data_IF_305282310295
#
_entry.id   IF_305282310295
#
_cell.length_a   1.000
_cell.length_b   1.000
_cell.length_c   1.000
_cell.angle_alpha   90.00
_cell.angle_beta   90.00
_cell.angle_gamma   90.00
#
_symmetry.space_group_name_H-M   'P 1'
#
loop_
_entity.id
_entity.type
_entity.pdbx_description
1 polymer ?
#
# COMPACT_ATOMS: atom_id res chain seq x y z
N UNK A 1 9.20 21.39 2.74
CA UNK A 1 8.17 20.58 3.55
C UNK A 1 8.74 19.93 4.65
N UNK A 2 9.00 19.63 5.85
CA UNK A 2 9.13 18.61 6.81
C UNK A 2 8.51 16.87 6.46
N UNK A 3 9.04 16.18 6.88
CA UNK A 3 8.62 14.73 6.12
C UNK A 3 7.50 14.49 7.17
N UNK A 4 6.86 15.00 8.37
CA UNK A 4 6.15 15.29 9.03
C UNK A 4 4.80 15.65 8.04
N UNK A 5 5.01 16.78 7.42
CA UNK A 5 3.68 17.31 6.80
C UNK A 5 3.13 16.82 5.85
N UNK A 6 4.50 16.15 5.17
CA UNK A 6 4.17 14.79 4.01
C UNK A 6 3.13 14.12 4.34
N UNK A 7 3.74 13.19 5.65
CA UNK A 7 2.81 11.88 5.91
C UNK A 7 1.55 12.74 6.42
N UNK A 8 1.36 13.80 7.15
CA UNK A 8 0.03 14.22 7.56
C UNK A 8 -0.59 14.53 6.52
N UNK A 9 -0.09 15.09 5.54
CA UNK A 9 -1.00 15.66 3.88
C UNK A 9 -1.43 14.00 3.14
N UNK A 10 -0.40 12.99 3.47
CA UNK A 10 -0.69 11.78 2.79
C UNK A 10 -1.92 11.13 3.88
N UNK A 11 -1.65 11.05 5.13
CA UNK A 11 -2.81 10.60 5.68
C UNK A 11 -4.33 11.04 5.72
N UNK A 12 -4.90 12.69 5.52
CA UNK A 12 -5.52 13.31 4.89
C UNK A 12 -6.18 12.91 3.72
N UNK A 13 -5.14 12.56 2.39
CA UNK A 13 -5.57 12.64 1.30
C UNK A 13 -5.98 11.88 0.59
N UNK A 14 -5.27 11.00 1.58
CA UNK A 14 -5.47 8.88 0.68
C UNK A 14 -6.30 8.65 1.00
N UNK A 15 -7.05 8.37 0.09
CA UNK A 15 -8.42 7.27 -0.49
C UNK A 15 -8.17 6.06 -0.80
N UNK A 16 -8.78 5.39 -0.43
CA UNK A 16 -8.56 4.10 -0.54
C UNK A 16 -9.89 3.25 -1.26
N UNK A 17 -10.36 3.45 -2.70
CA UNK A 17 -11.36 3.44 -3.51
C UNK A 17 -11.79 1.88 -3.27
N UNK A 18 -10.54 0.99 -3.47
CA UNK A 18 -11.02 -0.65 -3.49
C UNK A 18 -9.80 -1.57 -2.96
N UNK A 19 -10.17 -1.75 -1.64
CA UNK A 19 -9.26 -2.63 -1.26
C UNK A 19 -9.02 -3.85 -1.75
N UNK A 20 -7.57 -4.33 -1.75
CA UNK A 20 -7.51 -6.01 -1.95
C UNK A 20 -8.79 -7.24 -1.22
N UNK A 21 -9.21 -8.08 -1.46
CA UNK A 21 -9.91 -8.83 -1.07
C UNK A 21 -9.45 -9.85 -0.70
N UNK A 22 -8.26 -10.48 -1.25
CA UNK A 22 -7.58 -11.85 -1.07
C UNK A 22 -6.80 -12.17 -0.03
N UNK A 23 -6.92 -13.39 1.09
CA UNK A 23 -6.20 -12.85 2.55
C UNK A 23 -4.71 -13.49 2.12
N UNK A 24 -3.93 -13.45 2.98
CA UNK A 24 -2.24 -13.21 3.27
C UNK A 24 -2.14 -14.81 3.02
N UNK A 25 -0.88 -15.08 2.31
CA UNK A 25 -0.34 -15.81 2.22
C UNK A 25 0.72 -16.10 3.46
N UNK A 26 0.02 -17.41 4.72
CA UNK A 26 0.67 -17.51 5.69
C UNK A 26 2.26 -17.86 6.03
N UNK A 27 2.70 -18.47 4.48
CA UNK A 27 3.75 -18.79 4.15
C UNK A 27 4.80 -18.56 2.89
N UNK A 28 4.07 -17.73 2.13
CA UNK A 28 4.92 -16.45 1.18
C UNK A 28 4.92 -15.21 1.15
N UNK A 29 5.64 -14.63 0.05
CA UNK A 29 5.52 -13.44 -0.57
C UNK A 29 4.36 -12.90 -0.05
N UNK A 30 3.47 -11.75 -0.03
CA UNK A 30 2.45 -11.30 -0.27
C UNK A 30 2.61 -10.18 -1.00
N UNK A 31 1.86 -10.14 -2.08
CA UNK A 31 1.61 -9.54 -3.37
C UNK A 31 0.95 -8.21 -3.35
N UNK A 32 0.68 -7.06 -3.07
CA UNK A 32 -0.35 -6.02 -3.05
C UNK A 32 -0.02 -5.25 -4.75
N UNK A 33 -0.62 -5.15 -5.56
CA UNK A 33 -0.76 -4.59 -6.66
C UNK A 33 -1.62 -3.46 -6.87
N UNK A 34 -1.08 -2.62 -7.13
CA UNK A 34 -2.28 -1.76 -6.80
C UNK A 34 -2.22 0.02 -7.87
N UNK A 35 -3.30 0.26 -8.73
CA UNK A 35 -3.29 1.34 -9.40
C UNK A 35 -3.64 2.39 -8.17
N UNK A 36 -2.96 3.06 -8.40
CA UNK A 36 -2.51 4.88 -7.59
C UNK A 36 -3.06 6.01 -8.53
N UNK A 37 -3.72 6.43 -8.32
CA UNK A 37 -4.57 7.79 -9.14
C UNK A 37 -4.15 8.89 -8.51
N UNK A 38 -3.55 10.16 -9.32
CA UNK A 38 -3.21 11.72 -8.85
C UNK A 38 -3.69 12.67 -10.35
N UNK A 39 -4.36 14.16 -9.31
CA UNK A 39 -4.77 15.01 -10.07
C UNK A 39 -2.69 15.37 -10.85
N UNK A 40 -2.64 15.28 -12.24
CA UNK A 40 -1.45 16.22 -12.79
C UNK A 40 -0.66 17.41 -11.94
N UNK A 41 0.01 17.39 -11.79
CA UNK A 41 0.47 18.31 -11.04
C UNK A 41 1.31 19.63 -12.25
N UNK A 42 1.74 19.07 -13.35
CA UNK A 42 2.16 19.71 -14.47
C UNK A 42 0.62 19.95 -15.67
N UNK A 43 -0.27 19.01 -15.27
CA UNK A 43 -1.14 19.48 -16.45
C UNK A 43 -2.01 19.31 -15.97
N UNK A 44 -3.21 20.63 -15.72
CA UNK A 44 -4.55 20.91 -15.53
C UNK A 44 -5.93 20.26 -15.75
N UNK A 45 -6.33 19.32 -15.22
CA UNK A 45 -6.99 18.59 -15.87
C UNK A 45 -6.90 16.98 -16.19
N UNK A 46 -5.56 16.89 -16.54
CA UNK A 46 -4.90 15.23 -16.68
C UNK A 46 -5.29 14.70 -15.16
N UNK A 47 -4.98 13.09 -15.23
CA UNK A 47 -4.74 12.14 -14.16
C UNK A 47 -3.39 11.75 -14.76
N UNK A 48 -2.30 11.48 -13.64
CA UNK A 48 -1.33 11.03 -13.46
C UNK A 48 -2.21 9.59 -12.82
N UNK A 49 -1.73 8.49 -13.39
CA UNK A 49 -1.87 7.06 -13.50
C UNK A 49 -0.35 6.07 -12.97
N UNK A 50 -0.38 5.96 -11.99
CA UNK A 50 1.01 4.91 -11.36
C UNK A 50 0.33 3.55 -11.20
N UNK A 51 0.80 2.37 -11.72
CA UNK A 51 0.42 0.97 -11.37
C UNK A 51 2.15 0.35 -10.65
N UNK A 52 1.90 -0.58 -9.97
CA UNK A 52 2.91 -1.35 -9.38
C UNK A 52 2.37 -2.35 -8.17
N UNK A 53 3.30 -2.97 -7.29
CA UNK A 53 3.30 -3.50 -6.61
C UNK A 53 4.25 -3.54 -5.67
N UNK A 54 3.24 -3.37 -4.17
CA UNK A 54 4.06 -3.87 -3.06
C UNK A 54 4.55 -5.27 -2.53
N UNK A 55 5.53 -5.64 -2.66
CA UNK A 55 5.86 -7.26 -2.37
C UNK A 55 6.65 -7.49 -0.57
N UNK A 56 5.33 -8.13 0.04
CA UNK A 56 5.70 -7.95 1.43
C UNK A 56 6.18 -9.57 2.01
N UNK A 57 7.54 -9.68 2.11
CA UNK A 57 8.37 -10.77 2.54
C UNK A 57 8.66 -10.75 3.78
N UNK A 58 8.91 -12.25 4.22
CA UNK A 58 9.95 -12.68 5.64
C UNK A 58 11.39 -12.19 5.15
N UNK A 59 12.00 -11.25 6.07
CA UNK A 59 13.33 -10.76 6.07
C UNK A 59 14.08 -12.12 5.82
N UNK A 60 14.82 -12.54 5.30
CA UNK A 60 15.82 -13.41 5.38
C UNK A 60 16.72 -13.48 6.10
N UNK A 61 17.26 -12.31 7.20
CA UNK A 61 17.96 -12.37 8.12
C UNK A 61 17.22 -12.38 9.80
N UNK A 62 17.11 -13.07 10.27
CA UNK A 62 16.93 -12.52 11.90
C UNK A 62 16.79 -10.94 12.31
N UNK A 63 15.84 -10.20 11.87
CA UNK A 63 15.90 -8.93 12.20
C UNK A 63 15.54 -8.62 13.53
N UNK A 64 16.61 -7.62 14.14
CA UNK A 64 15.77 -7.38 15.83
C UNK A 64 14.23 -7.00 15.56
N UNK A 65 13.36 -6.96 16.93
CA UNK A 65 12.53 -7.23 17.02
C UNK A 65 11.62 -5.43 16.74
N UNK A 66 10.94 -5.49 16.22
CA UNK A 66 10.19 -3.84 15.74
C UNK A 66 10.90 -3.42 14.51
N UNK A 67 11.64 -3.89 13.77
CA UNK A 67 12.49 -2.95 12.36
C UNK A 67 11.70 -3.45 11.45
N UNK A 68 10.66 -2.73 10.63
CA UNK A 68 10.48 -3.06 9.44
C UNK A 68 11.54 -2.61 8.29
N UNK A 69 11.76 -3.11 7.27
CA UNK A 69 12.33 -2.58 5.87
C UNK A 69 11.77 -2.12 4.73
N UNK A 70 11.71 -0.51 4.41
CA UNK A 70 10.93 -0.68 3.26
C UNK A 70 12.22 -0.28 2.03
N UNK A 71 11.71 -0.70 0.94
CA UNK A 71 12.59 -0.47 -0.46
C UNK A 71 11.80 0.42 -1.42
N UNK A 72 12.18 1.02 -2.27
CA UNK A 72 11.48 1.68 -3.42
C UNK A 72 10.31 2.27 -2.72
N UNK A 73 10.04 2.78 -1.77
CA UNK A 73 9.32 4.02 -1.85
C UNK A 73 10.32 5.69 -1.56
N UNK A 74 11.18 5.95 -1.57
CA UNK A 74 12.18 6.67 -2.35
C UNK A 74 11.52 7.58 -2.91
N UNK A 75 11.73 8.77 -2.37
CA UNK A 75 11.09 10.53 -3.56
C UNK A 75 12.12 10.85 -4.08
N UNK A 76 12.67 11.17 -5.10
CA UNK A 76 13.14 12.07 -5.78
C UNK A 76 13.08 13.52 -5.22
N UNK A 77 12.24 13.61 -5.25
CA UNK A 77 11.85 15.06 -4.95
C UNK A 77 12.32 15.17 -3.20
N UNK A 78 12.46 14.66 -2.31
CA UNK A 78 12.71 15.14 -0.95
C UNK A 78 13.72 14.47 -1.25
N UNK A 79 15.27 15.07 -0.71
CA UNK A 79 16.86 14.57 -0.98
C UNK A 79 16.46 13.90 0.71
N UNK A 80 15.51 14.67 1.58
CA UNK A 80 15.38 14.00 3.02
C UNK A 80 15.24 12.62 3.23
N UNK A 81 14.63 11.87 1.99
CA UNK A 81 13.96 10.33 2.48
C UNK A 81 14.87 9.36 2.35
N UNK A 82 15.49 9.57 3.34
CA UNK A 82 16.33 8.11 3.97
C UNK A 82 15.09 7.19 4.09
N UNK A 83 15.20 5.88 3.79
CA UNK A 83 14.61 5.01 4.32
C UNK A 83 14.34 4.46 6.13
N UNK A 84 15.58 4.99 6.54
CA UNK A 84 16.15 4.90 7.80
C UNK A 84 15.30 6.21 8.58
N UNK A 85 15.49 7.21 8.01
CA UNK A 85 14.70 7.90 8.66
C UNK A 85 12.98 7.98 8.20
N UNK A 86 12.23 7.40 7.90
CA UNK A 86 11.26 6.80 7.68
C UNK A 86 10.53 6.01 8.82
N UNK A 87 10.94 4.87 8.68
CA UNK A 87 11.91 3.88 9.94
C UNK A 87 11.60 4.62 11.41
N UNK A 88 11.98 5.10 11.22
CA UNK A 88 12.63 5.91 12.43
C UNK A 88 11.18 7.01 12.98
N UNK A 89 10.61 7.68 12.34
CA UNK A 89 9.98 8.73 12.00
C UNK A 89 8.70 7.68 12.84
N UNK A 90 7.82 6.82 11.93
CA UNK A 90 7.24 6.23 12.22
C UNK A 90 6.98 5.52 13.04
N UNK A 91 8.25 4.98 13.98
CA UNK A 91 8.19 4.44 15.52
C UNK A 91 8.00 5.21 16.13
N UNK A 92 8.72 6.55 16.73
CA UNK A 92 8.43 7.56 16.92
C UNK A 92 6.75 8.19 17.40
N UNK A 93 6.25 7.94 16.01
CA UNK A 93 4.99 7.94 16.08
C UNK A 93 3.84 7.08 16.47
N UNK A 94 4.60 5.87 17.07
CA UNK A 94 3.53 4.87 17.67
C UNK A 94 2.86 3.88 16.22
N UNK A 95 3.58 4.27 15.41
CA UNK A 95 3.27 3.41 13.90
C UNK A 95 4.11 1.95 13.75
N UNK A 96 3.35 0.96 14.10
CA UNK A 96 4.32 -0.20 14.11
C UNK A 96 3.66 -0.90 12.54
N UNK A 97 4.79 -0.94 11.88
CA UNK A 97 4.87 -2.18 11.30
C UNK A 97 5.45 -3.25 11.56
N UNK A 98 4.66 -5.11 11.00
CA UNK A 98 5.13 -6.12 11.18
C UNK A 98 6.89 -6.10 10.68
N UNK A 99 7.59 -6.52 11.00
CA UNK A 99 9.33 -7.01 11.24
C UNK A 99 9.34 -7.98 9.66
N UNK A 100 8.83 -6.66 8.76
CA UNK A 100 8.95 -7.82 7.34
C UNK A 100 9.60 -6.68 6.24
N UNK A 101 10.15 -7.44 5.15
CA UNK A 101 10.68 -6.56 4.15
C UNK A 101 9.09 -6.08 3.16
N UNK A 102 8.98 -4.93 3.04
CA UNK A 102 8.11 -4.03 2.03
C UNK A 102 9.21 -3.41 0.97
N UNK A 103 8.95 -4.25 -0.70
CA UNK A 103 9.50 -3.73 -1.83
C UNK A 103 7.95 -3.26 -2.82
N UNK A 104 8.26 -1.93 -2.86
CA UNK A 104 7.64 -1.25 -3.83
C UNK A 104 8.37 -1.10 -5.14
N UNK A 105 7.59 -1.37 -6.23
CA UNK A 105 8.14 -1.40 -7.50
C UNK A 105 7.04 -0.67 -8.59
N UNK A 106 7.40 0.35 -9.08
CA UNK A 106 6.45 1.03 -9.90
C UNK A 106 6.76 0.17 -11.25
N UNK A 107 5.72 -0.30 -12.12
CA UNK A 107 5.41 -1.13 -13.51
C UNK A 107 5.33 0.30 -14.45
N UNK A 108 4.59 0.88 -14.22
CA UNK A 108 4.37 2.22 -15.12
C UNK A 108 3.73 3.16 -14.39
N UNK A 109 4.27 4.41 -15.27
CA UNK A 109 3.69 5.67 -15.06
C UNK A 109 2.90 5.91 -16.34
N UNK A 110 1.96 6.26 -16.22
CA UNK A 110 0.87 7.06 -17.58
C UNK A 110 0.62 8.33 -17.51
N UNK A 111 0.11 9.26 -17.96
CA UNK A 111 -0.94 10.22 -18.16
C UNK A 111 -2.19 9.79 -19.09
N UNK A 112 -3.17 10.41 -18.19
CA UNK A 112 -4.52 9.80 -18.79
C UNK A 112 -5.36 11.98 -19.20
N UNK A 113 -5.53 12.09 -20.25
CA UNK A 113 -6.32 12.98 -21.23
C UNK A 113 -7.82 13.14 -19.52
N UNK A 114 -8.34 13.85 -18.91
CA UNK A 114 -9.39 13.83 -18.12
C UNK A 114 -9.22 13.65 -16.98
N UNK A 115 -10.38 14.05 -15.90
CA UNK A 115 -10.34 14.71 -14.34
C UNK A 115 -10.24 13.32 -13.72
N UNK A 116 -9.78 13.34 -12.51
CA UNK A 116 -9.94 12.40 -12.14
C UNK A 116 -10.63 11.68 -11.79
N UNK A 117 -12.19 12.07 -11.53
CA UNK A 117 -13.62 11.20 -11.42
C UNK A 117 -13.64 10.51 -12.85
N UNK A 118 -13.29 10.90 -13.86
CA UNK A 118 -12.97 9.91 -14.76
C UNK A 118 -12.38 9.12 -14.74
N UNK A 119 -11.29 9.12 -14.81
CA UNK A 119 -10.47 8.06 -14.45
C UNK A 119 -10.37 7.40 -13.62
N UNK A 120 -10.85 7.49 -12.10
CA UNK A 120 -11.79 6.77 -11.18
C UNK A 120 -12.86 5.67 -11.71
N UNK A 121 -13.90 6.41 -12.34
CA UNK A 121 -14.80 5.40 -12.79
C UNK A 121 -13.93 4.44 -13.98
N UNK A 122 -13.46 4.97 -15.11
CA UNK A 122 -12.38 3.82 -15.74
C UNK A 122 -12.36 2.82 -15.46
N UNK A 123 -10.83 3.19 -14.26
CA UNK A 123 -9.99 1.94 -13.73
C UNK A 123 -10.78 0.70 -12.34
N UNK A 124 -12.21 1.69 -11.99
CA UNK A 124 -13.10 1.23 -11.00
C UNK A 124 -13.74 -0.01 -12.61
N UNK A 125 -14.87 0.32 -13.40
CA UNK A 125 -14.97 -0.54 -14.49
C UNK A 125 -14.03 -1.36 -14.68
N UNK A 126 -12.80 -1.19 -15.22
CA UNK A 126 -11.76 -2.25 -15.59
C UNK A 126 -11.29 -2.63 -14.71
N UNK A 127 -11.15 -3.15 -13.53
CA UNK A 127 -10.60 -3.86 -12.66
C UNK A 127 -12.07 -5.00 -12.11
N UNK A 128 -13.69 -4.17 -11.86
CA UNK A 128 -14.56 -5.20 -12.49
C UNK A 128 -14.75 -6.17 -13.51
N UNK A 129 -14.71 -5.42 -14.99
CA UNK A 129 -14.62 -6.42 -15.81
C UNK A 129 -13.68 -7.49 -15.82
N UNK A 130 -12.80 -7.31 -15.62
CA UNK A 130 -11.37 -8.52 -15.24
C UNK A 130 -11.35 -9.29 -14.23
N UNK A 131 -12.20 -9.24 -13.34
CA UNK A 131 -12.81 -9.75 -11.99
C UNK A 131 -12.01 -9.42 -10.97
N UNK A 132 -10.61 -8.29 -11.46
CA UNK A 132 -9.67 -8.60 -10.65
C UNK A 132 -9.57 -7.86 -9.04
N UNK A 133 -9.88 -9.10 -8.60
CA UNK A 133 -10.06 -8.89 -6.68
C UNK A 133 -8.56 -8.30 -6.01
N UNK A 134 -7.38 -8.63 -6.31
CA UNK A 134 -6.22 -8.48 -6.00
C UNK A 134 -5.52 -7.49 -6.08
N UNK A 135 -5.70 -6.44 -7.03
CA UNK A 135 -5.58 -4.66 -7.46
C UNK A 135 -6.37 -3.77 -6.41
N UNK A 136 -5.46 -3.20 -5.56
CA UNK A 136 -6.07 -1.93 -4.90
C UNK A 136 -5.92 -0.72 -5.90
N UNK A 137 -7.30 0.25 -5.56
CA UNK A 137 -6.83 1.55 -6.08
C UNK A 137 -6.83 2.34 -5.22
N UNK A 138 -6.06 3.45 -5.35
CA UNK A 138 -6.06 3.95 -4.24
C UNK A 138 -5.71 5.85 -5.57
N UNK A 139 -5.93 6.86 -3.96
CA UNK A 139 -6.24 7.96 -4.53
C UNK A 139 -5.21 8.74 -3.55
N UNK A 140 -4.28 10.26 -4.29
CA UNK A 140 -3.75 10.35 -3.57
C UNK A 140 -2.91 11.74 -3.87
N UNK A 141 -2.32 12.77 -3.54
CA UNK A 141 -1.69 13.86 -4.07
C UNK A 141 -0.43 13.25 -4.67
N UNK A 142 0.15 14.01 -5.83
CA UNK A 142 0.89 13.48 -6.80
C UNK A 142 2.30 13.26 -6.19
N UNK A 143 2.48 14.16 -5.30
CA UNK A 143 4.03 14.77 -4.18
C UNK A 143 4.01 13.50 -3.25
N UNK A 144 3.19 13.05 -2.87
CA UNK A 144 3.21 12.20 -1.87
C UNK A 144 2.82 10.89 -1.83
N UNK A 145 2.99 10.06 -3.18
CA UNK A 145 2.30 9.25 -3.37
C UNK A 145 2.50 7.74 -2.56
N UNK A 146 4.22 7.77 -2.77
CA UNK A 146 4.72 7.09 -1.90
C UNK A 146 4.50 6.63 -0.18
N UNK A 147 4.21 7.69 0.28
CA UNK A 147 3.21 7.58 1.93
C UNK A 147 2.01 7.22 1.17
N UNK A 148 0.95 8.10 0.36
CA UNK A 148 0.11 7.18 0.42
C UNK A 148 -0.36 5.48 -0.18
N UNK A 149 0.97 4.68 -0.77
CA UNK A 149 1.01 3.51 -0.82
C UNK A 149 1.07 2.89 0.18
N UNK A 150 2.16 3.35 1.40
CA UNK A 150 2.66 3.07 2.74
C UNK A 150 0.93 3.26 3.34
N UNK A 151 0.13 3.97 3.30
CA UNK A 151 -0.98 4.35 3.76
C UNK A 151 -2.36 2.75 3.55
N UNK A 152 -1.90 3.09 2.01
CA UNK A 152 -2.79 1.73 1.66
C UNK A 152 -2.07 0.36 2.17
N UNK A 153 -0.97 -0.13 2.23
CA UNK A 153 0.11 -0.98 2.84
C UNK A 153 -0.60 -1.42 3.75
N UNK A 154 -0.33 -0.29 5.06
CA UNK A 154 -0.82 -0.85 6.47
C UNK A 154 -2.70 -0.83 6.62
N UNK A 155 -2.85 -0.70 5.60
CA UNK A 155 -4.60 -0.76 6.07
C UNK A 155 -4.97 -2.10 5.42
N UNK A 156 -4.44 -2.69 4.36
CA UNK A 156 -4.39 -3.87 3.67
C UNK A 156 -3.53 -5.05 4.92
N UNK A 157 -2.75 -4.90 5.85
CA UNK A 157 -2.12 -5.79 6.20
C UNK A 157 -3.42 -5.81 7.72
N UNK A 158 -3.53 -4.68 8.22
CA UNK A 158 -4.66 -4.49 9.34
C UNK A 158 -6.34 -5.16 8.75
N UNK A 159 -6.27 -5.06 7.62
CA UNK A 159 -7.34 -6.27 7.29
C UNK A 159 -7.02 -7.34 7.09
N UNK A 160 -6.46 -7.74 6.91
CA UNK A 160 -6.14 -9.33 6.42
C UNK A 160 -5.99 -9.92 7.77
N UNK A 161 -4.90 -9.25 8.83
CA UNK A 161 -5.00 -9.75 10.00
C UNK A 161 -6.34 -10.04 11.11
N UNK A 162 -7.07 -9.30 10.79
CA UNK A 162 -8.65 -10.05 11.24
C UNK A 162 -8.64 -11.09 10.55
N UNK A 163 -8.65 -11.09 9.34
CA UNK A 163 -9.12 -12.32 8.38
C UNK A 163 -8.31 -13.34 8.82
N UNK A 164 -7.03 -13.62 9.00
CA UNK A 164 -6.49 -14.32 9.44
C UNK A 164 -6.37 -15.17 10.63
N UNK A 165 -6.79 -14.07 11.54
CA UNK A 165 -7.18 -14.67 13.34
C UNK A 165 -8.56 -15.86 12.61
N UNK A 166 -9.32 -14.99 12.24
CA UNK A 166 -10.88 -15.62 12.04
C UNK A 166 -10.15 -17.45 11.51
N UNK A 167 -9.44 -17.36 10.39
CA UNK A 167 -9.48 -18.17 9.52
C UNK A 167 -8.83 -19.38 10.70
N UNK A 168 -7.79 -19.43 11.34
CA UNK A 168 -6.98 -19.79 11.95
C UNK A 168 -7.84 -20.39 13.21
N UNK A 169 -9.09 -19.24 13.87
CA UNK A 169 -10.55 -19.90 14.64
C UNK A 169 -10.91 -21.28 14.19
N UNK A 170 -11.50 -20.76 13.03
CA UNK A 170 -12.01 -21.94 12.69
C UNK A 170 -11.49 -22.96 12.03
N UNK A 171 -10.16 -23.06 11.55
CA UNK A 171 -9.30 -24.28 11.83
C UNK A 171 -9.45 -24.97 13.19
N UNK A 172 -9.09 -24.52 14.29
CA UNK A 172 -9.20 -24.62 15.30
C UNK A 172 -10.10 -25.62 15.77
N UNK A 173 -11.71 -24.98 15.66
CA UNK A 173 -12.63 -25.20 15.90
C UNK A 173 -13.22 -26.80 15.66
N UNK A 174 -13.05 -27.02 14.06
CA UNK A 174 -12.88 -27.64 13.53
C UNK A 174 -12.18 -29.17 13.97
N UNK A 175 -10.94 -28.86 14.32
CA UNK A 175 -9.79 -30.03 14.79
C UNK A 175 -10.57 -30.42 16.40
N UNK A 176 -11.13 -29.31 16.62
CA UNK A 176 -11.80 -29.96 17.94
C UNK A 176 -13.45 -30.37 17.97
N UNK A 177 -13.99 -30.64 16.85
CA UNK A 177 -15.23 -30.76 16.76
C UNK A 177 -15.04 -32.83 15.86
N UNK A 178 -14.02 -32.89 15.38
CA UNK A 178 -13.64 -33.82 14.85
C UNK A 178 -12.51 -34.72 15.40
N UNK A 179 -12.44 -34.96 16.77
CA UNK A 179 -11.67 -35.59 18.19
C UNK A 179 -13.01 -35.89 18.86
#
# INVERSE_FOLDING_TARGET
MDIQDLWEKALKKTEIIRPRVLPLSVFGSTHLPYIFLAESSLNRGDTVVRKGEVMVDKPTIVLPNDMPQFEGFESEKVSTFDLDMLTNFLFVRGVKFPSLKYNNKVESLDLREGGLGDAIQFYRRELECRENTSSGLVLGPEDVWQFSILVFTANQMIRQAEGDIRQLWDKYRKKKNDS
#
